data_IF_744203703459
#
_entry.id   IF_744203703459
#
_cell.length_a   1.000
_cell.length_b   1.000
_cell.length_c   1.000
_cell.angle_alpha   90.00
_cell.angle_beta   90.00
_cell.angle_gamma   90.00
#
_symmetry.space_group_name_H-M   'P 1'
#
loop_
_entity.id
_entity.type
_entity.pdbx_description
1 polymer ?
#
# COMPACT_ATOMS: atom_id res chain seq x y z
N UNK A 1 -2.78 -20.19 -18.08
CA UNK A 1 -4.09 -19.17 -17.75
C UNK A 1 -4.95 -20.34 -18.56
N UNK A 2 -6.36 -19.42 -17.24
CA UNK A 2 -7.51 -20.17 -17.45
C UNK A 2 -8.13 -19.51 -19.26
N UNK A 3 -9.07 -19.87 -19.49
CA UNK A 3 -9.91 -19.29 -20.48
C UNK A 3 -10.92 -18.30 -19.15
N UNK A 4 -10.87 -17.13 -20.19
CA UNK A 4 -12.11 -15.85 -20.05
C UNK A 4 -13.41 -16.50 -18.94
N UNK A 5 -14.09 -17.19 -18.99
CA UNK A 5 -14.94 -18.07 -18.29
C UNK A 5 -14.64 -18.63 -16.77
N UNK A 6 -13.50 -18.59 -16.94
CA UNK A 6 -12.87 -19.32 -15.52
C UNK A 6 -11.67 -18.33 -14.90
N UNK A 7 -11.96 -16.92 -15.40
CA UNK A 7 -10.89 -15.78 -14.88
C UNK A 7 -11.11 -15.81 -13.06
N UNK A 8 -10.45 -15.53 -12.15
CA UNK A 8 -10.62 -15.34 -11.18
C UNK A 8 -10.44 -16.28 -10.18
N UNK A 9 -9.87 -17.64 -11.01
CA UNK A 9 -9.88 -19.08 -10.17
C UNK A 9 -8.27 -19.10 -9.82
N UNK A 10 -7.49 -19.74 -8.58
CA UNK A 10 -6.47 -20.05 -8.24
C UNK A 10 -5.49 -20.69 -9.25
N UNK A 11 -4.41 -20.17 -9.93
CA UNK A 11 -3.58 -20.66 -10.98
C UNK A 11 -2.58 -21.22 -10.06
N UNK A 12 -1.47 -22.19 -10.87
CA UNK A 12 -0.16 -22.86 -10.38
C UNK A 12 0.51 -21.79 -9.82
N UNK A 13 0.35 -20.49 -10.60
CA UNK A 13 1.54 -19.74 -9.83
C UNK A 13 0.84 -18.85 -8.43
N UNK A 14 -0.29 -18.62 -8.76
CA UNK A 14 -1.33 -18.32 -7.41
C UNK A 14 -0.27 -19.01 -6.53
N UNK A 15 -1.12 -20.32 -6.23
CA UNK A 15 -0.93 -21.72 -5.40
C UNK A 15 0.73 -21.52 -4.79
N UNK A 16 1.49 -21.29 -5.45
CA UNK A 16 3.06 -21.41 -5.16
C UNK A 16 3.20 -19.64 -4.80
N UNK A 17 2.95 -18.51 -5.11
CA UNK A 17 2.92 -17.23 -3.93
C UNK A 17 2.13 -17.37 -3.04
N UNK A 18 1.02 -17.67 -2.98
CA UNK A 18 0.54 -17.92 -1.45
C UNK A 18 0.98 -19.14 -0.17
N UNK A 19 1.44 -20.33 -1.07
CA UNK A 19 2.53 -20.94 -0.51
C UNK A 19 4.09 -20.20 0.04
N UNK A 20 4.73 -19.36 -0.57
CA UNK A 20 5.55 -18.50 -0.09
C UNK A 20 5.19 -17.48 0.69
N UNK A 21 4.21 -16.73 0.71
CA UNK A 21 3.39 -15.92 2.27
C UNK A 21 3.20 -16.43 2.98
N UNK A 22 2.70 -17.52 2.91
CA UNK A 22 2.36 -18.39 4.40
C UNK A 22 3.93 -18.83 4.97
N UNK A 23 5.15 -19.17 3.91
CA UNK A 23 6.55 -19.39 4.46
C UNK A 23 7.15 -18.32 5.11
N UNK A 24 7.07 -17.36 4.45
CA UNK A 24 7.32 -16.36 5.33
C UNK A 24 6.90 -15.93 6.42
N UNK A 25 5.91 -15.51 6.59
CA UNK A 25 5.17 -16.25 8.04
C UNK A 25 5.62 -16.62 9.11
N UNK A 26 5.65 -18.28 8.52
CA UNK A 26 6.79 -19.20 9.23
C UNK A 26 7.99 -19.52 9.59
N UNK A 27 8.51 -17.89 9.21
CA UNK A 27 9.60 -18.18 9.00
C UNK A 27 10.20 -17.06 9.95
N UNK A 28 9.22 -15.86 9.90
CA UNK A 28 8.94 -14.97 10.53
C UNK A 28 8.90 -14.73 12.92
N UNK A 29 9.68 -13.56 12.90
CA UNK A 29 10.75 -13.44 14.49
C UNK A 29 9.15 -13.72 15.33
N UNK A 30 8.10 -13.51 14.64
CA UNK A 30 6.39 -14.11 15.72
C UNK A 30 6.29 -15.54 15.98
N UNK A 31 6.95 -16.18 14.85
CA UNK A 31 6.80 -17.77 15.27
C UNK A 31 8.10 -18.52 16.00
N UNK A 32 8.49 -17.97 16.07
CA UNK A 32 10.02 -18.46 16.06
C UNK A 32 10.75 -18.15 17.73
N UNK A 33 11.25 -19.30 18.27
CA UNK A 33 11.45 -19.40 19.34
C UNK A 33 13.35 -18.53 19.54
N UNK A 34 13.71 -18.50 18.66
CA UNK A 34 14.81 -17.29 18.46
C UNK A 34 14.94 -16.09 18.92
N UNK A 35 13.55 -15.47 18.59
CA UNK A 35 13.34 -14.26 18.56
C UNK A 35 12.11 -14.03 19.83
N UNK A 36 11.58 -14.87 19.62
CA UNK A 36 10.36 -14.67 20.97
C UNK A 36 9.87 -16.16 21.28
N UNK A 37 11.09 -16.60 22.07
CA UNK A 37 10.89 -17.39 22.79
C UNK A 37 10.31 -17.54 24.38
N UNK A 38 10.98 -16.42 24.94
CA UNK A 38 10.49 -15.91 26.30
C UNK A 38 8.74 -15.79 26.34
N UNK A 39 8.23 -15.18 25.30
CA UNK A 39 7.11 -15.03 25.15
C UNK A 39 6.35 -16.27 24.73
N UNK A 40 6.56 -17.17 23.96
CA UNK A 40 6.21 -18.21 23.65
C UNK A 40 6.04 -19.23 25.20
N UNK A 41 7.32 -19.42 25.45
CA UNK A 41 7.08 -20.50 27.04
C UNK A 41 6.84 -19.85 27.93
N UNK A 42 5.73 -18.48 27.98
CA UNK A 42 5.01 -18.05 28.95
C UNK A 42 3.20 -18.92 28.82
N UNK A 43 3.11 -19.72 27.83
CA UNK A 43 1.90 -19.99 27.56
C UNK A 43 1.89 -21.46 27.95
N UNK A 44 0.65 -22.04 28.12
CA UNK A 44 0.66 -23.52 28.59
C UNK A 44 0.97 -24.37 27.00
N UNK A 45 0.58 -24.29 26.22
CA UNK A 45 0.68 -24.87 25.32
C UNK A 45 1.21 -24.10 23.80
N UNK A 46 2.64 -23.39 23.84
CA UNK A 46 3.52 -22.67 22.86
C UNK A 46 3.47 -23.08 21.56
N UNK A 47 3.36 -24.62 21.48
CA UNK A 47 3.19 -25.16 19.62
C UNK A 47 2.13 -24.67 19.50
N UNK A 48 1.04 -24.16 19.74
CA UNK A 48 -0.20 -23.49 19.52
C UNK A 48 0.10 -22.12 18.43
N UNK A 49 1.33 -21.46 19.16
CA UNK A 49 1.13 -20.17 18.48
C UNK A 49 2.48 -19.76 17.78
N UNK A 50 3.56 -20.82 18.08
CA UNK A 50 4.76 -20.76 16.83
C UNK A 50 5.52 -22.41 17.15
N UNK A 51 6.55 -22.36 16.67
CA UNK A 51 7.47 -23.28 16.61
C UNK A 51 8.33 -23.31 17.92
N UNK A 52 8.40 -24.88 18.62
CA UNK A 52 9.28 -25.18 20.15
C UNK A 52 10.51 -25.53 19.22
N UNK A 53 10.53 -26.27 18.20
CA UNK A 53 12.41 -26.65 17.72
C UNK A 53 12.42 -26.00 16.27
N UNK A 54 13.77 -26.27 15.94
CA UNK A 54 13.96 -25.77 14.63
C UNK A 54 14.16 -24.80 14.36
N UNK A 55 15.17 -24.77 13.36
CA UNK A 55 15.98 -23.26 12.91
C UNK A 55 15.31 -22.80 12.21
N UNK A 56 15.30 -21.10 12.26
CA UNK A 56 14.65 -20.08 11.96
C UNK A 56 14.86 -19.75 10.42
N UNK A 57 16.65 -20.19 10.34
CA UNK A 57 17.26 -20.16 9.20
C UNK A 57 16.82 -20.92 8.09
N UNK A 58 16.44 -22.36 8.57
CA UNK A 58 15.78 -23.44 7.58
C UNK A 58 14.44 -23.20 7.14
N UNK A 59 13.59 -22.19 7.90
CA UNK A 59 12.18 -22.12 7.43
C UNK A 59 12.72 -20.57 6.44
N UNK A 60 13.60 -20.08 6.29
CA UNK A 60 13.96 -18.70 6.04
C UNK A 60 13.87 -19.45 4.19
N UNK A 61 15.01 -20.19 4.51
CA UNK A 61 15.64 -20.53 3.03
C UNK A 61 14.06 -21.64 2.42
N UNK A 62 13.29 -22.01 3.07
CA UNK A 62 12.13 -22.56 3.06
C UNK A 62 10.97 -21.34 1.90
N UNK A 63 11.38 -20.52 2.66
CA UNK A 63 10.31 -19.16 2.18
C UNK A 63 10.85 -18.54 0.54
N UNK A 64 12.39 -18.48 0.99
CA UNK A 64 13.09 -18.10 -0.07
C UNK A 64 13.19 -19.11 -1.65
N UNK A 65 13.43 -20.10 -0.93
CA UNK A 65 12.84 -21.08 -2.28
C UNK A 65 11.61 -20.87 -2.84
N UNK A 66 10.20 -21.04 -2.36
CA UNK A 66 9.15 -20.68 -2.76
C UNK A 66 9.01 -19.59 -3.56
N UNK A 67 9.45 -18.41 -3.08
CA UNK A 67 9.41 -17.18 -3.89
C UNK A 67 10.07 -17.45 -5.26
N UNK A 68 11.25 -18.13 -5.25
CA UNK A 68 12.00 -18.46 -6.29
C UNK A 68 10.99 -19.37 -7.14
N UNK A 69 10.19 -20.10 -6.79
CA UNK A 69 9.79 -20.84 -7.40
C UNK A 69 8.76 -20.58 -8.45
N UNK A 70 8.24 -19.38 -7.97
CA UNK A 70 7.30 -18.73 -8.53
C UNK A 70 8.28 -17.53 -9.61
N UNK A 71 9.45 -16.99 -9.22
CA UNK A 71 9.93 -16.00 -10.51
C UNK A 71 10.58 -16.66 -11.51
N UNK A 72 10.99 -18.43 -10.89
CA UNK A 72 11.47 -18.92 -12.13
C UNK A 72 10.68 -19.55 -13.12
N UNK A 73 9.35 -19.77 -12.72
CA UNK A 73 7.98 -19.70 -13.56
C UNK A 73 8.19 -18.68 -15.09
N UNK A 74 8.37 -17.50 -14.76
CA UNK A 74 8.95 -16.44 -15.86
C UNK A 74 7.63 -15.71 -16.55
N UNK A 75 6.51 -16.65 -15.59
CA UNK A 75 4.87 -16.11 -16.36
C UNK A 75 4.70 -14.69 -15.61
N UNK A 76 5.45 -14.21 -14.78
CA UNK A 76 4.86 -13.06 -13.71
C UNK A 76 5.70 -11.67 -13.98
N UNK A 77 5.59 -10.55 -14.37
CA UNK A 77 6.61 -9.58 -14.27
C UNK A 77 6.16 -8.15 -13.74
N UNK A 78 6.22 -6.89 -13.23
CA UNK A 78 6.17 -6.26 -12.50
C UNK A 78 5.18 -5.50 -14.05
N UNK A 79 4.08 -4.58 -13.49
CA UNK A 79 3.11 -3.87 -14.37
C UNK A 79 3.88 -3.11 -15.10
N UNK A 80 4.81 -2.60 -16.02
CA UNK A 80 4.86 -1.29 -16.86
C UNK A 80 6.93 -1.11 -15.55
N UNK A 81 7.13 -2.36 -15.26
CA UNK A 81 8.66 -2.65 -15.21
C UNK A 81 9.84 -1.72 -15.32
N UNK A 82 9.56 -1.06 -16.28
CA UNK A 82 10.93 -0.17 -16.76
C UNK A 82 9.68 1.36 -17.74
N UNK A 83 10.06 2.51 -16.46
CA UNK A 83 9.58 3.92 -17.11
C UNK A 83 9.77 4.17 -18.10
N UNK A 84 9.08 4.45 -19.47
CA UNK A 84 10.18 4.99 -20.16
C UNK A 84 10.15 6.92 -19.64
N UNK A 85 11.09 7.62 -20.48
CA UNK A 85 11.24 9.06 -20.60
C UNK A 85 9.73 9.35 -20.60
N UNK A 86 9.71 10.50 -19.71
CA UNK A 86 8.59 11.12 -20.05
C UNK A 86 7.00 10.40 -19.67
N UNK A 87 7.31 9.03 -19.06
CA UNK A 87 5.85 8.64 -18.55
C UNK A 87 5.70 9.26 -17.39
N UNK A 88 4.61 9.58 -16.94
CA UNK A 88 3.57 9.83 -15.92
C UNK A 88 3.94 8.55 -14.68
N UNK A 89 4.78 8.04 -14.11
CA UNK A 89 4.94 7.08 -13.36
C UNK A 89 3.79 7.33 -12.13
N UNK A 90 3.18 7.79 -11.06
CA UNK A 90 2.47 8.54 -10.37
C UNK A 90 0.78 7.98 -10.94
N UNK A 91 1.04 8.14 -12.18
CA UNK A 91 -0.58 8.02 -13.13
C UNK A 91 -0.65 6.86 -13.28
N UNK A 92 0.77 5.97 -14.15
CA UNK A 92 0.58 4.58 -14.32
C UNK A 92 0.48 3.93 -13.64
N UNK A 93 1.24 4.13 -11.81
CA UNK A 93 0.59 3.20 -10.64
C UNK A 93 -1.18 3.30 -10.75
N UNK A 94 -1.40 4.22 -10.62
CA UNK A 94 -3.02 4.87 -10.36
C UNK A 94 -3.86 4.17 -11.18
N UNK A 95 -3.46 4.04 -12.46
CA UNK A 95 -4.19 3.54 -13.76
C UNK A 95 -4.11 1.86 -13.24
N UNK A 96 -3.19 1.34 -13.04
CA UNK A 96 -2.69 -0.13 -12.79
C UNK A 96 -3.88 -1.12 -11.56
N UNK A 97 -4.39 0.47 -10.55
CA UNK A 97 -5.01 -0.30 -9.96
C UNK A 97 -6.71 -0.11 -9.94
N UNK A 98 -6.76 0.44 -11.22
CA UNK A 98 -8.12 1.29 -12.03
C UNK A 98 -8.42 -0.38 -12.76
N UNK A 99 -7.46 -1.02 -13.53
CA UNK A 99 -7.53 -1.68 -14.64
C UNK A 99 -8.39 -2.81 -13.60
N UNK A 100 -9.63 -3.22 -14.90
CA UNK A 100 -10.91 -4.81 -14.78
C UNK A 100 -9.69 -5.80 -15.40
N UNK A 101 -9.15 -5.81 -16.14
CA UNK A 101 -8.16 -6.71 -17.04
C UNK A 101 -7.16 -6.97 -15.81
N UNK A 102 -6.75 -8.40 -16.29
CA UNK A 102 -5.50 -8.67 -15.45
C UNK A 102 -4.19 -8.47 -16.16
N UNK A 103 -3.82 -8.27 -15.37
CA UNK A 103 -1.97 -8.17 -16.29
C UNK A 103 -0.98 -9.29 -15.75
N UNK A 104 0.29 -9.42 -15.87
CA UNK A 104 1.41 -10.04 -15.91
C UNK A 104 1.99 -10.23 -14.24
N UNK A 105 0.92 -9.20 -13.64
CA UNK A 105 1.79 -8.68 -12.14
C UNK A 105 0.38 -9.48 -11.32
N UNK A 106 -0.64 -9.67 -11.60
CA UNK A 106 -1.96 -10.27 -10.94
C UNK A 106 -1.94 -11.34 -10.85
N UNK A 107 -1.63 -12.11 -9.99
CA UNK A 107 -1.19 -13.54 -9.31
C UNK A 107 -2.68 -14.18 -8.69
N UNK A 108 -3.25 -13.24 -8.05
CA UNK A 108 -4.61 -13.88 -6.58
C UNK A 108 -5.43 -12.51 -6.85
N UNK A 109 -6.65 -12.53 -7.72
CA UNK A 109 -7.69 -11.59 -7.37
C UNK A 109 -8.78 -11.92 -6.98
N UNK A 110 -9.55 -10.42 -6.22
CA UNK A 110 -11.32 -11.05 -5.58
C UNK A 110 -11.71 -10.37 -6.97
N UNK A 111 -12.72 -10.77 -7.86
CA UNK A 111 -13.78 -10.00 -8.54
C UNK A 111 -14.74 -9.68 -8.21
N UNK A 112 -15.18 -8.37 -8.06
CA UNK A 112 -16.24 -7.60 -8.10
C UNK A 112 -17.29 -7.62 -9.02
N UNK A 113 -18.52 -8.05 -9.26
CA UNK A 113 -19.57 -7.44 -10.15
C UNK A 113 -20.47 -6.43 -9.94
N UNK A 114 -21.10 -5.58 -10.50
CA UNK A 114 -22.12 -4.37 -10.07
C UNK A 114 -23.08 -4.42 -9.46
N UNK A 115 -23.75 -6.20 -9.08
CA UNK A 115 -24.73 -6.58 -8.65
C UNK A 115 -24.02 -7.31 -7.07
N UNK A 116 -22.72 -7.46 -7.10
CA UNK A 116 -22.21 -8.27 -6.11
C UNK A 116 -21.41 -7.61 -4.68
N UNK A 117 -21.36 -6.50 -5.77
CA UNK A 117 -20.41 -5.16 -5.19
C UNK A 117 -20.82 -4.88 -3.73
N UNK A 118 -20.45 -5.47 -2.33
CA UNK A 118 -21.42 -4.60 -1.18
C UNK A 118 -21.71 -3.29 -0.94
N UNK A 119 -23.14 -2.84 -0.96
CA UNK A 119 -23.59 -2.01 -0.47
C UNK A 119 -23.21 -1.14 0.67
N UNK A 120 -23.37 -0.19 0.34
CA UNK A 120 -23.79 1.08 1.97
C UNK A 120 -22.04 1.37 1.93
N UNK A 121 -21.58 1.50 3.37
CA UNK A 121 -20.33 1.57 4.25
C UNK A 121 -19.06 0.59 3.67
N UNK A 122 -19.38 -0.52 3.10
CA UNK A 122 -17.74 -1.29 2.93
C UNK A 122 -17.50 -0.88 1.15
N UNK A 123 -18.30 -0.42 0.00
CA UNK A 123 -18.24 0.08 -1.17
C UNK A 123 -16.80 1.08 -0.82
N UNK A 124 -16.16 0.89 -1.62
CA UNK A 124 -14.52 1.78 -1.52
C UNK A 124 -14.82 3.19 -2.34
N UNK A 125 -15.54 3.19 -3.28
CA UNK A 125 -16.38 4.90 -3.58
C UNK A 125 -16.78 5.62 -2.95
N UNK A 126 -17.52 4.74 -1.81
CA UNK A 126 -18.41 5.53 -0.60
C UNK A 126 -17.33 5.84 0.54
N UNK A 127 -16.53 4.65 0.77
CA UNK A 127 -16.04 4.75 2.10
C UNK A 127 -14.25 5.49 1.86
N UNK A 128 -14.14 5.67 0.81
CA UNK A 128 -12.54 6.26 0.46
C UNK A 128 -12.70 7.62 0.04
N UNK A 129 -13.87 8.27 -0.49
CA UNK A 129 -13.83 9.13 -0.84
C UNK A 129 -14.09 10.40 0.16
N UNK A 130 -14.11 11.71 -0.40
CA UNK A 130 -14.23 12.81 0.66
C UNK A 130 -15.39 12.81 1.24
N UNK A 131 -15.90 13.52 2.57
CA UNK A 131 -17.06 14.09 2.67
C UNK A 131 -17.56 15.07 1.60
N UNK A 132 -16.83 15.99 0.94
CA UNK A 132 -17.37 17.63 0.15
C UNK A 132 -17.72 16.33 -1.46
N UNK A 133 -17.14 15.03 -1.22
CA UNK A 133 -17.94 14.20 -2.54
C UNK A 133 -19.03 13.52 -2.35
N UNK A 134 -18.98 13.67 -1.02
CA UNK A 134 -20.89 12.60 -0.26
C UNK A 134 -20.00 11.79 -0.18
N UNK A 135 -18.62 11.04 0.35
CA UNK A 135 -18.26 10.02 0.77
C UNK A 135 -18.09 10.59 1.89
N UNK A 136 -17.55 8.87 2.96
CA UNK A 136 -17.45 8.78 4.04
C UNK A 136 -16.16 8.89 4.35
N UNK A 137 -14.92 8.79 3.83
CA UNK A 137 -13.79 9.32 4.42
C UNK A 137 -13.10 8.17 5.68
N UNK A 138 -13.62 7.17 5.39
CA UNK A 138 -13.70 6.06 6.39
C UNK A 138 -12.39 5.88 6.26
N UNK A 139 -11.65 5.36 4.84
CA UNK A 139 -10.56 4.93 4.76
C UNK A 139 -9.42 6.04 4.35
N UNK A 140 -8.30 6.11 5.24
CA UNK A 140 -7.76 7.23 5.35
C UNK A 140 -6.61 7.01 5.46
N UNK A 141 -5.07 7.37 4.84
CA UNK A 141 -3.76 7.57 5.25
C UNK A 141 -3.55 7.81 5.98
N UNK A 142 -2.79 7.95 6.97
CA UNK A 142 -2.48 8.16 8.37
C UNK A 142 -1.33 9.33 8.29
N UNK A 143 -1.02 10.42 8.81
CA UNK A 143 0.19 10.89 8.42
C UNK A 143 1.49 10.15 9.11
N UNK A 144 1.74 8.97 9.39
CA UNK A 144 3.37 8.52 9.59
C UNK A 144 3.27 7.83 8.74
N UNK A 145 1.68 7.49 7.68
CA UNK A 145 2.11 6.31 6.30
C UNK A 145 2.58 7.88 5.76
N UNK A 146 1.81 8.96 5.48
CA UNK A 146 2.34 9.96 4.45
C UNK A 146 4.03 10.55 3.90
N UNK A 147 4.01 10.65 5.47
CA UNK A 147 5.77 10.94 5.93
C UNK A 147 6.61 9.95 5.48
N UNK A 148 6.54 8.43 5.53
CA UNK A 148 7.07 7.44 5.44
C UNK A 148 7.19 7.22 3.66
N UNK A 149 6.64 7.78 3.12
CA UNK A 149 6.94 8.21 1.73
C UNK A 149 8.13 8.89 1.46
N UNK A 150 9.34 8.17 0.24
CA UNK A 150 10.49 9.10 0.36
C UNK A 150 10.14 10.28 -0.53
N UNK A 151 11.44 11.30 -0.64
CA UNK A 151 11.36 11.88 -1.56
C UNK A 151 11.89 11.16 -2.95
N UNK A 152 11.75 12.06 -4.21
CA UNK A 152 12.35 11.75 -5.31
C UNK A 152 13.31 11.20 -5.51
N UNK A 153 14.36 11.31 -4.72
CA UNK A 153 15.98 11.40 -4.55
C UNK A 153 16.24 10.08 -3.82
N UNK A 154 15.02 9.54 -3.19
CA UNK A 154 15.44 8.25 -2.43
C UNK A 154 15.81 8.84 -0.89
N UNK A 155 15.95 10.30 -0.37
CA UNK A 155 16.10 11.00 1.04
C UNK A 155 14.67 10.64 1.53
N UNK A 156 14.69 10.54 3.00
CA UNK A 156 13.56 10.62 4.09
C UNK A 156 12.87 12.30 3.89
N UNK A 157 11.42 12.22 3.67
CA UNK A 157 10.85 13.29 4.39
C UNK A 157 11.13 13.80 5.76
N UNK A 158 11.45 15.09 5.98
CA UNK A 158 11.70 15.06 6.85
C UNK A 158 10.88 16.90 7.41
N UNK A 159 9.96 17.25 8.31
CA UNK A 159 9.02 18.03 8.47
C UNK A 159 10.57 19.06 9.46
N UNK A 160 11.61 18.59 9.85
CA UNK A 160 12.72 19.94 10.69
C UNK A 160 13.09 20.42 8.99
N UNK A 161 13.28 19.59 7.84
CA UNK A 161 13.80 20.03 6.67
C UNK A 161 12.82 21.47 6.17
N UNK A 162 13.48 22.77 6.00
CA UNK A 162 12.17 23.86 5.88
C UNK A 162 11.97 23.97 4.11
N UNK A 163 12.78 23.43 3.74
CA UNK A 163 12.38 23.31 2.05
C UNK A 163 11.08 21.84 2.08
N UNK A 164 11.25 20.88 2.69
CA UNK A 164 10.06 19.83 2.85
C UNK A 164 8.91 19.99 3.50
N UNK A 165 9.18 21.40 4.63
CA UNK A 165 7.77 21.95 5.22
C UNK A 165 7.09 22.76 4.65
N UNK A 166 7.70 24.07 3.65
CA UNK A 166 7.50 24.80 2.73
C UNK A 166 6.35 24.31 1.65
N UNK A 167 6.90 22.86 0.98
CA UNK A 167 6.27 22.08 0.11
C UNK A 167 6.19 20.93 0.52
N UNK A 168 5.32 20.09 1.13
CA UNK A 168 5.41 19.07 1.90
C UNK A 168 4.98 18.06 0.85
N UNK A 169 4.41 17.90 -0.02
CA UNK A 169 4.13 17.79 -1.36
C UNK A 169 4.82 17.57 -2.76
N UNK A 170 5.61 18.04 -2.49
CA UNK A 170 6.60 18.10 -3.99
C UNK A 170 7.62 17.35 -3.76
N UNK A 171 8.31 16.78 -4.67
CA UNK A 171 9.11 15.84 -5.22
C UNK A 171 9.16 14.61 -4.17
N UNK A 172 7.70 13.81 -4.10
CA UNK A 172 7.76 12.85 -3.20
C UNK A 172 8.09 11.21 -4.17
N UNK A 173 7.91 10.81 -3.62
CA UNK A 173 7.84 9.45 -4.39
C UNK A 173 6.35 9.15 -5.32
N UNK A 174 7.03 8.86 -6.12
CA UNK A 174 5.31 8.51 -7.43
C UNK A 174 4.20 7.61 -6.91
N UNK A 175 4.49 6.81 -5.47
CA UNK A 175 3.49 5.91 -4.71
C UNK A 175 2.63 7.11 -4.40
N UNK A 176 3.44 7.84 -3.44
CA UNK A 176 2.30 8.67 -2.88
C UNK A 176 1.58 9.54 -3.40
N UNK A 177 1.74 10.14 -4.86
CA UNK A 177 0.59 10.88 -5.80
C UNK A 177 -0.06 9.46 -6.26
N UNK A 178 0.43 8.10 -6.18
CA UNK A 178 -0.69 7.34 -6.92
C UNK A 178 -1.59 6.70 -5.42
N UNK A 179 -1.48 6.53 -4.56
CA UNK A 179 -1.92 6.39 -3.24
C UNK A 179 -3.30 7.75 -2.41
N UNK A 180 -2.53 8.68 -2.30
CA UNK A 180 -3.04 9.72 -1.40
C UNK A 180 -3.87 11.04 -1.99
N UNK A 181 -4.64 11.27 -1.68
CA UNK A 181 -5.14 12.47 -1.91
C UNK A 181 -5.08 13.74 -0.63
N UNK A 182 -4.47 14.65 -1.03
CA UNK A 182 -3.65 15.32 -0.06
C UNK A 182 -4.49 17.22 -0.56
N UNK A 183 -4.27 17.99 0.61
CA UNK A 183 -4.92 19.91 0.53
C UNK A 183 -4.26 20.21 -1.25
N UNK A 184 -5.41 20.82 -1.88
CA UNK A 184 -4.70 21.11 -3.14
C UNK A 184 -4.75 20.09 -4.22
N UNK A 185 -4.70 18.85 -4.08
CA UNK A 185 -4.58 17.74 -5.20
C UNK A 185 -5.66 17.99 -6.22
N UNK A 186 -6.01 18.23 -7.18
CA UNK A 186 -7.33 17.74 -8.26
C UNK A 186 -7.39 16.64 -7.62
N UNK A 187 -8.86 16.03 -7.65
CA UNK A 187 -9.42 14.87 -8.04
C UNK A 187 -10.89 15.01 -8.82
N UNK A 188 -11.45 13.88 -8.22
CA UNK A 188 -12.89 13.57 -9.65
C UNK A 188 -13.69 15.09 -9.63
N UNK A 189 -14.97 15.10 -10.55
CA UNK A 189 -15.72 16.73 -10.63
C UNK A 189 -16.56 16.18 -9.15
N UNK A 190 -16.55 17.60 -8.78
CA UNK A 190 -17.98 17.42 -7.69
C UNK A 190 -19.13 17.26 -8.18
N UNK A 191 -19.67 16.50 -7.06
CA UNK A 191 -21.18 16.75 -7.01
C UNK A 191 -21.82 18.01 -7.08
N UNK A 192 -22.98 18.49 -7.88
CA UNK A 192 -23.32 19.37 -8.53
C UNK A 192 -23.30 20.93 -7.40
N UNK A 193 -23.94 20.69 -5.94
CA UNK A 193 -23.98 21.10 -5.04
C UNK A 193 -22.48 21.26 -4.61
N UNK A 194 -21.72 20.34 -4.47
CA UNK A 194 -20.26 20.94 -4.02
C UNK A 194 -19.94 21.54 -5.65
N UNK A 195 -19.76 21.47 -6.17
CA UNK A 195 -19.40 22.00 -7.78
C UNK A 195 -19.30 23.89 -7.81
N UNK A 196 -20.66 24.00 -7.19
CA UNK A 196 -20.89 25.26 -7.35
C UNK A 196 -19.78 26.36 -6.23
N UNK A 197 -19.39 25.36 -5.31
CA UNK A 197 -18.17 26.23 -4.37
C UNK A 197 -16.66 25.69 -4.89
N UNK A 198 -16.93 24.80 -5.19
CA UNK A 198 -15.34 24.66 -6.10
C UNK A 198 -15.30 23.82 -7.37
N UNK A 199 -15.31 24.94 -8.61
CA UNK A 199 -15.37 24.65 -9.79
C UNK A 199 -13.87 24.17 -10.44
N UNK A 200 -13.08 23.75 -9.49
CA UNK A 200 -11.82 23.49 -10.00
C UNK A 200 -11.46 21.78 -9.30
N UNK A 201 -12.44 21.65 -8.46
CA UNK A 201 -12.64 19.85 -8.16
C UNK A 201 -11.22 19.74 -7.18
N UNK A 202 -10.65 20.27 -6.41
CA UNK A 202 -9.56 20.43 -5.48
C UNK A 202 -10.08 20.13 -4.20
N UNK A 203 -8.83 19.23 -3.70
CA UNK A 203 -9.03 18.55 -2.48
C UNK A 203 -9.37 19.76 -1.45
N UNK A 204 -10.14 19.56 -0.59
CA UNK A 204 -9.82 20.65 0.66
C UNK A 204 -9.85 20.48 1.92
N UNK A 205 -8.65 20.24 2.52
CA UNK A 205 -8.74 19.44 3.60
C UNK A 205 -7.78 20.68 4.97
N UNK A 206 -8.22 21.77 4.34
CA UNK A 206 -7.56 23.13 5.14
C UNK A 206 -8.87 23.97 6.15
N UNK A 207 -7.92 24.02 7.17
CA UNK A 207 -8.99 24.95 8.09
C UNK A 207 -8.03 26.51 8.36
N UNK A 208 -9.10 27.15 8.45
CA UNK A 208 -8.69 29.39 8.16
C UNK A 208 -9.64 29.49 9.76
N UNK A 209 -8.55 30.41 10.39
CA UNK A 209 -8.87 30.55 11.97
C UNK A 209 -8.66 32.31 11.82
N UNK A 210 -8.94 32.66 12.47
CA UNK A 210 -8.48 34.43 12.86
C UNK A 210 -7.35 34.15 13.98
N UNK A 211 -7.18 35.69 14.01
CA UNK A 211 -6.61 35.83 15.59
C UNK A 211 -6.57 34.74 16.32
N UNK A 212 -7.85 35.10 16.72
CA UNK A 212 -8.33 34.53 18.25
C UNK A 212 -8.25 33.73 18.19
N UNK A 213 -8.23 32.10 17.60
CA UNK A 213 -8.09 30.81 17.68
C UNK A 213 -9.89 30.80 16.95
N UNK A 214 -10.40 31.43 16.35
CA UNK A 214 -11.67 30.94 15.85
C UNK A 214 -12.33 30.66 14.59
N UNK A 215 -12.77 29.69 14.63
CA UNK A 215 -12.89 28.62 12.73
C UNK A 215 -13.48 29.96 11.71
N UNK A 216 -13.03 30.52 10.96
CA UNK A 216 -13.80 31.17 9.82
C UNK A 216 -14.31 30.35 8.78
N UNK A 217 -13.67 29.71 8.24
CA UNK A 217 -13.44 28.25 7.32
C UNK A 217 -13.06 27.42 7.45
N UNK A 218 -13.76 26.51 7.12
CA UNK A 218 -13.39 25.07 6.82
C UNK A 218 -13.50 24.58 5.51
N UNK A 219 -12.28 23.90 4.84
CA UNK A 219 -12.21 23.05 3.56
C UNK A 219 -13.27 22.08 3.33
N UNK A 220 -13.86 22.02 1.69
CA UNK A 220 -14.73 21.28 1.33
C UNK A 220 -14.86 19.98 1.98
N UNK A 221 -13.45 19.37 2.20
CA UNK A 221 -13.08 17.79 2.66
C UNK A 221 -12.57 17.91 3.82
N UNK A 222 -13.22 18.93 5.07
CA UNK A 222 -13.27 18.53 6.32
C UNK A 222 -14.23 18.14 7.30
N UNK A 223 -14.10 17.90 8.22
CA UNK A 223 -15.07 17.40 9.36
C UNK A 223 -15.95 18.39 9.68
N UNK A 224 -15.76 19.17 9.29
CA UNK A 224 -16.18 21.26 9.64
C UNK A 224 -16.54 21.34 8.52
N UNK A 225 -16.50 20.94 7.25
CA UNK A 225 -16.93 21.08 5.91
C UNK A 225 -18.69 21.41 5.71
N UNK A 226 -18.97 22.09 4.50
CA UNK A 226 -20.28 22.77 4.51
C UNK A 226 -21.17 21.55 3.81
N UNK A 227 -20.93 20.88 3.70
CA UNK A 227 -21.20 19.68 2.66
C UNK A 227 -21.66 18.35 4.11
N UNK A 228 -20.80 18.10 4.47
CA UNK A 228 -21.12 17.18 5.66
C UNK A 228 -20.16 17.57 7.22
N UNK A 229 -20.94 18.11 7.88
CA UNK A 229 -19.96 18.27 9.47
C UNK A 229 -19.81 17.24 10.19
N UNK A 230 -19.65 16.29 10.16
CA UNK A 230 -19.84 14.68 11.14
C UNK A 230 -18.65 14.08 10.23
N UNK A 231 -18.77 13.51 8.80
CA UNK A 231 -18.14 12.84 8.32
C UNK A 231 -16.27 13.08 8.20
N UNK A 232 -16.08 12.58 7.33
CA UNK A 232 -14.31 12.81 6.35
C UNK A 232 -13.20 12.33 7.44
N UNK A 233 -12.01 12.65 6.88
CA UNK A 233 -10.77 12.33 7.51
C UNK A 233 -10.65 13.30 8.93
N UNK A 234 -9.91 12.29 9.93
CA UNK A 234 -9.55 12.98 10.78
C UNK A 234 -7.77 13.45 10.68
N UNK A 235 -7.01 12.63 9.40
CA UNK A 235 -5.86 13.00 9.54
C UNK A 235 -5.68 14.63 7.97
N UNK A 236 -6.62 14.72 7.47
CA UNK A 236 -6.76 15.53 6.34
C UNK A 236 -5.91 14.93 5.26
N UNK A 237 -6.04 13.92 4.80
CA UNK A 237 -5.53 13.16 3.75
C UNK A 237 -6.93 11.92 3.39
N UNK A 238 -6.71 11.50 2.09
CA UNK A 238 -7.61 10.38 1.94
C UNK A 238 -6.80 9.64 0.67
N UNK A 239 -7.75 8.60 0.72
CA UNK A 239 -7.33 7.39 -0.23
C UNK A 239 -7.75 7.48 -1.51
N UNK A 240 -6.85 7.31 -2.52
CA UNK A 240 -6.71 7.90 -4.10
C UNK A 240 -6.94 6.07 -4.93
N UNK A 241 -6.03 5.67 -4.35
CA UNK A 241 -5.14 3.92 -4.91
C UNK A 241 -6.91 2.97 -4.58
N UNK A 242 -7.02 2.59 -5.97
CA UNK A 242 -8.59 1.69 -6.52
C UNK A 242 -9.73 2.32 -5.85
N UNK A 243 -9.38 3.27 -6.05
CA UNK A 243 -10.75 3.79 -6.09
C UNK A 243 -10.99 4.99 -7.36
N UNK A 244 -12.12 4.47 -8.03
CA UNK A 244 -12.69 5.32 -9.11
C UNK A 244 -13.25 6.38 -9.26
N UNK A 245 -12.35 7.42 -9.92
CA UNK A 245 -12.84 8.79 -9.75
C UNK A 245 -13.73 9.24 -10.90
N UNK A 246 -14.23 8.23 -11.54
CA UNK A 246 -15.36 8.13 -12.56
C UNK A 246 -16.40 7.87 -12.18
N UNK A 247 -16.91 7.62 -10.81
CA UNK A 247 -18.04 7.01 -9.81
C UNK A 247 -18.10 7.70 -9.31
N UNK A 248 -19.04 8.82 -9.14
CA UNK A 248 -19.53 9.49 -7.54
C UNK A 248 -20.14 8.33 -6.93
N UNK A 249 -19.95 8.91 -5.79
CA UNK A 249 -20.59 8.01 -4.58
C UNK A 249 -22.46 8.38 -4.39
N UNK A 250 -22.76 9.72 -5.42
CA UNK A 250 -24.17 10.09 -5.25
C UNK A 250 -24.90 9.35 -6.51
N UNK A 251 -23.97 8.64 -7.50
CA UNK A 251 -24.52 7.61 -8.41
C UNK A 251 -25.55 6.40 -8.18
N UNK A 252 -25.37 6.02 -6.90
CA UNK A 252 -25.83 4.54 -6.62
C UNK A 252 -24.92 3.68 -7.34
N UNK A 253 -24.30 4.09 -8.38
CA UNK A 253 -23.07 3.22 -8.87
C UNK A 253 -22.31 2.65 -8.08
N UNK A 254 -21.40 1.24 -8.24
CA UNK A 254 -20.60 0.51 -7.59
C UNK A 254 -19.06 0.48 -8.75
N UNK A 255 -18.53 0.38 -7.50
CA UNK A 255 -17.40 0.18 -8.62
C UNK A 255 -17.22 -1.52 -8.35
N UNK A 256 -16.70 -2.07 -9.54
CA UNK A 256 -16.66 -3.47 -10.14
C UNK A 256 -14.88 -3.74 -10.51
N UNK A 257 -13.91 -2.73 -9.89
CA UNK A 257 -12.84 -3.14 -9.51
C UNK A 257 -12.15 -4.62 -9.25
N UNK A 258 -11.03 -5.21 -9.66
CA UNK A 258 -11.01 -6.44 -8.80
C UNK A 258 -9.84 -6.27 -7.32
N UNK A 259 -10.20 -6.14 -6.54
CA UNK A 259 -9.40 -6.08 -5.56
C UNK A 259 -7.84 -7.67 -5.48
N UNK A 260 -6.62 -6.32 -5.64
CA UNK A 260 -5.62 -7.44 -5.84
C UNK A 260 -4.83 -8.17 -4.68
N UNK A 261 -5.27 -9.48 -4.06
CA UNK A 261 -5.06 -10.03 -2.88
C UNK A 261 -3.48 -10.39 -2.72
N UNK A 262 -2.96 -10.92 -4.17
CA UNK A 262 -1.52 -10.63 -4.20
C UNK A 262 -1.00 -11.02 -5.69
N UNK A 263 0.06 -10.26 -5.42
CA UNK A 263 0.20 -9.61 -6.89
C UNK A 263 1.37 -9.96 -6.73
N UNK A 264 3.01 -9.80 -8.38
CA UNK A 264 4.08 -10.34 -8.62
C UNK A 264 5.18 -9.29 -7.37
N UNK A 265 4.74 -7.95 -7.11
CA UNK A 265 5.65 -7.46 -6.30
C UNK A 265 5.75 -7.88 -5.11
N UNK A 266 4.73 -8.36 -4.28
CA UNK A 266 4.77 -9.11 -3.06
C UNK A 266 5.83 -10.14 -3.32
N UNK A 267 5.67 -10.95 -4.01
CA UNK A 267 7.15 -12.12 -4.05
C UNK A 267 8.45 -11.88 -4.32
N UNK A 268 8.41 -10.37 -5.25
CA UNK A 268 9.65 -9.78 -5.13
C UNK A 268 10.29 -9.37 -3.50
N UNK A 269 9.70 -8.88 -2.94
CA UNK A 269 9.71 -8.65 -1.67
C UNK A 269 9.62 -9.49 -0.83
N UNK A 270 9.23 -10.91 -0.63
CA UNK A 270 9.09 -11.52 0.14
C UNK A 270 10.12 -12.44 -0.04
N UNK A 271 11.09 -12.53 -1.66
CA UNK A 271 12.12 -13.30 -1.99
C UNK A 271 13.45 -12.42 -1.01
N UNK A 272 13.12 -10.81 -1.48
CA UNK A 272 14.41 -9.65 -0.71
C UNK A 272 14.36 -10.34 0.50
N UNK A 273 13.44 -10.19 1.86
CA UNK A 273 13.44 -10.24 2.82
C UNK A 273 14.08 -11.19 2.94
N UNK A 274 13.72 -12.71 2.54
CA UNK A 274 14.19 -13.88 3.01
C UNK A 274 16.02 -14.32 2.54
N UNK A 275 15.93 -13.04 1.37
CA UNK A 275 17.76 -13.39 0.93
C UNK A 275 18.31 -12.86 2.42
N UNK A 276 17.91 -11.49 2.49
CA UNK A 276 18.64 -10.81 3.61
C UNK A 276 18.46 -11.65 4.91
N UNK A 277 17.33 -12.56 5.29
CA UNK A 277 17.69 -12.90 6.55
C UNK A 277 18.41 -14.38 6.56
N UNK A 278 19.05 -15.12 5.70
CA UNK A 278 20.00 -15.70 5.00
C UNK A 278 21.12 -14.93 4.67
N UNK A 279 21.39 -13.58 5.08
CA UNK A 279 22.81 -12.91 4.96
C UNK A 279 22.83 -12.99 3.35
N UNK A 280 22.19 -12.91 2.11
CA UNK A 280 22.57 -12.53 0.49
C UNK A 280 21.96 -11.16 0.66
N UNK A 281 22.56 -10.45 1.35
CA UNK A 281 22.10 -9.03 0.75
C UNK A 281 22.40 -8.30 -0.16
N UNK A 282 23.40 -8.49 -1.39
CA UNK A 282 23.32 -7.79 -2.63
C UNK A 282 22.40 -8.60 -3.32
N UNK A 283 21.74 -9.85 -3.61
CA UNK A 283 20.48 -10.86 -4.18
C UNK A 283 19.36 -9.90 -3.45
N UNK A 284 19.38 -9.83 -2.40
CA UNK A 284 18.05 -9.06 -1.64
C UNK A 284 17.62 -7.90 -2.15
N UNK A 285 18.91 -6.79 -2.40
CA UNK A 285 18.89 -5.55 -2.70
C UNK A 285 18.53 -5.56 -4.41
N UNK A 286 19.04 -6.47 -5.22
CA UNK A 286 19.06 -6.68 -6.42
C UNK A 286 17.17 -6.08 -6.72
N UNK A 287 16.32 -7.39 -6.11
CA UNK A 287 15.28 -7.38 -5.96
C UNK A 287 14.04 -6.56 -5.34
N UNK A 288 14.98 -5.88 -4.42
CA UNK A 288 14.08 -4.46 -4.07
C UNK A 288 14.15 -3.50 -5.02
N UNK A 289 15.32 -3.54 -5.51
CA UNK A 289 15.81 -2.22 -6.44
C UNK A 289 14.50 -2.48 -7.68
N UNK A 290 14.23 -3.86 -8.29
CA UNK A 290 13.35 -3.93 -9.56
C UNK A 290 12.23 -3.03 -8.75
N UNK A 291 11.60 -3.25 -7.41
CA UNK A 291 10.19 -2.69 -7.16
C UNK A 291 10.78 -1.10 -7.16
N UNK A 292 11.61 -0.45 -6.21
CA UNK A 292 12.05 1.10 -6.51
C UNK A 292 12.18 1.20 -7.98
N UNK A 293 12.87 0.83 -9.12
CA UNK A 293 12.92 1.05 -10.41
C UNK A 293 11.22 1.37 -11.01
N UNK A 294 10.83 0.48 -11.02
CA UNK A 294 9.30 0.60 -11.19
C UNK A 294 8.71 1.82 -10.67
N UNK A 295 8.53 2.46 -9.90
CA UNK A 295 8.56 3.49 -8.68
C UNK A 295 9.11 4.58 -9.07
N UNK A 296 10.61 5.05 -9.80
CA UNK A 296 11.17 5.63 -10.32
C UNK A 296 12.03 6.14 -9.08
N UNK A 297 12.55 5.13 -7.89
CA UNK A 297 12.79 5.91 -6.60
C UNK A 297 14.51 5.06 -7.45
N UNK A 298 15.52 5.50 -6.79
CA UNK A 298 16.70 5.33 -6.66
C UNK A 298 17.12 3.82 -6.13
N UNK A 299 18.21 2.79 -6.83
CA UNK A 299 18.50 1.90 -6.19
C UNK A 299 18.72 2.23 -4.58
N UNK A 300 18.74 1.24 -4.21
CA UNK A 300 19.79 0.98 -2.52
C UNK A 300 21.05 1.21 -2.87
N UNK A 301 21.52 1.72 -1.99
CA UNK A 301 23.52 1.54 -1.65
C UNK A 301 24.26 0.34 -1.83
N UNK A 302 24.68 -0.09 -3.01
CA UNK A 302 25.37 -1.05 -2.09
C UNK A 302 25.99 -1.28 -1.16
N UNK A 303 26.44 -0.50 0.02
CA UNK A 303 26.84 -0.32 1.40
C UNK A 303 26.01 -0.71 2.38
N UNK A 304 24.78 -1.02 1.99
CA UNK A 304 23.60 -0.95 2.84
C UNK A 304 23.38 -2.49 3.16
N UNK A 305 23.94 -3.12 4.60
CA UNK A 305 23.76 -4.06 4.38
C UNK A 305 22.98 -5.20 5.83
N UNK A 306 22.49 -6.02 6.19
CA UNK A 306 22.41 -6.57 7.43
C UNK A 306 20.80 -6.19 7.85
N UNK A 307 20.81 -5.59 9.36
CA UNK A 307 19.20 -4.81 10.17
C UNK A 307 19.79 -3.38 8.74
N UNK A 308 20.27 -2.76 8.37
CA UNK A 308 19.75 -1.73 7.71
C UNK A 308 19.38 -2.19 6.52
N UNK A 309 19.46 -3.12 5.84
CA UNK A 309 19.19 -3.35 4.72
C UNK A 309 17.28 -4.10 4.96
N UNK A 310 17.53 -4.94 5.90
CA UNK A 310 16.25 -5.26 6.73
C UNK A 310 15.23 -4.35 6.66
N UNK A 311 15.53 -3.34 7.45
CA UNK A 311 15.13 -1.88 7.49
C UNK A 311 14.18 -1.03 6.43
N UNK A 312 14.68 -1.07 5.03
CA UNK A 312 14.45 -0.41 3.75
C UNK A 312 13.87 -1.85 3.04
N UNK A 313 13.85 -3.02 3.47
CA UNK A 313 12.89 -3.57 2.61
C UNK A 313 11.54 -3.37 3.49
N UNK A 314 11.80 -4.02 4.83
CA UNK A 314 10.82 -3.49 5.49
C UNK A 314 9.81 -2.05 5.17
N UNK A 315 10.65 -0.63 5.07
CA UNK A 315 10.33 0.50 4.64
C UNK A 315 9.28 0.19 2.54
N UNK A 316 10.26 -0.05 1.70
CA UNK A 316 9.74 -0.64 0.58
C UNK A 316 8.61 -1.07 0.24
N UNK A 317 8.20 -2.51 1.33
CA UNK A 317 7.22 -3.27 1.49
C UNK A 317 5.84 -2.62 2.40
N UNK A 318 6.03 -1.25 2.92
CA UNK A 318 5.09 -0.64 3.58
C UNK A 318 4.32 0.02 2.78
N UNK A 319 5.43 0.82 1.49
CA UNK A 319 4.89 1.89 0.71
C UNK A 319 4.57 1.20 -0.39
N UNK A 320 5.44 0.04 -0.93
CA UNK A 320 4.33 -0.64 -2.11
C UNK A 320 3.53 -1.37 -2.08
N UNK A 321 2.98 -1.68 -0.77
CA UNK A 321 1.47 -2.73 -0.75
C UNK A 321 0.91 -1.69 0.17
N UNK A 322 0.93 -0.66 0.47
CA UNK A 322 0.23 0.30 0.97
C UNK A 322 -1.24 -0.12 0.71
N UNK A 323 -2.79 -0.19 1.40
CA UNK A 323 -3.70 -0.36 1.47
C UNK A 323 -4.11 -2.20 0.46
N UNK A 324 -3.39 -2.43 0.75
CA UNK A 324 -3.56 -4.25 -0.35
C UNK A 324 -3.61 -4.96 1.46
N UNK A 325 -4.11 -4.47 2.51
CA UNK A 325 -3.88 -5.92 3.64
C UNK A 325 -2.87 -6.22 4.20
N UNK A 326 -1.56 -5.45 3.96
CA UNK A 326 -0.35 -6.09 4.73
C UNK A 326 0.22 -5.39 5.89
N UNK A 327 0.19 -4.20 6.00
CA UNK A 327 0.76 -3.51 7.31
C UNK A 327 0.24 -4.46 8.68
N UNK A 328 -0.67 -4.04 9.22
CA UNK A 328 -0.95 -5.15 9.78
C UNK A 328 -0.48 -6.71 10.45
N UNK A 329 -0.28 -7.25 9.17
CA UNK A 329 0.28 -8.49 9.50
C UNK A 329 2.25 -8.37 9.85
N UNK A 330 2.33 -7.61 8.71
CA UNK A 330 3.68 -7.57 8.91
C UNK A 330 4.15 -6.89 10.13
N UNK A 331 4.19 -5.99 10.92
CA UNK A 331 4.52 -5.23 11.92
C UNK A 331 4.39 -6.37 13.09
N UNK A 332 3.45 -7.32 13.30
CA UNK A 332 3.08 -8.88 13.78
C UNK A 332 4.11 -9.45 14.21
N UNK A 333 4.04 -9.82 12.47
CA UNK A 333 4.83 -11.30 12.53
C UNK A 333 6.71 -10.24 12.52
N UNK A 334 6.65 -9.38 12.47
CA UNK A 334 8.41 -8.72 12.76
C UNK A 334 8.39 -8.56 13.98
N UNK A 335 7.53 -8.73 14.85
CA UNK A 335 7.72 -8.14 16.67
C UNK A 335 7.73 -6.18 16.94
N UNK A 336 7.32 -5.74 15.72
CA UNK A 336 7.72 -4.24 15.83
C UNK A 336 6.48 -2.99 16.04
N UNK A 337 5.27 -4.27 16.22
CA UNK A 337 4.03 -3.52 16.61
C UNK A 337 3.84 -2.29 17.93
N UNK A 338 5.30 -2.65 18.71
CA UNK A 338 4.89 -1.54 19.87
C UNK A 338 6.15 0.13 19.37
N UNK A 339 6.77 -0.31 18.11
CA UNK A 339 7.26 0.75 17.64
C UNK A 339 6.69 1.62 16.27
N UNK A 340 5.54 0.76 15.71
CA UNK A 340 5.02 1.24 14.58
C UNK A 340 4.08 2.43 15.17
#
# INVERSE_FOLDING_TARGET
>A
SYAADRAGRITKGGALGFKAKVLVYAASDLHNPEKNGAVLQGYANPELLGYTNGSATDRWRLAKDAAKAVIDMRTYSLYAAEPAEGDSIPQTIADYFLMKELTTEDMITVHYTPKTSTGGWVDPVIASNPNGYHGTGNQNPIGDLVDDYEMKDGSKFDWQNPAHKANPYADRDARFYATVLYEGVQWATRPSDALVMDPYSKIQTGYVYNTNGTLIRAGLDTRKGPIEDWNGSYSGYYLRKAVDPTISPTDGKKQDIPFRYMRYAEILLIYAEACNELGEDAEARDYVNMVRKRAGQPDLPGTINGDALRNAIRQERRIELAFEDHRFWDVRRWLTGAVA
#
